data_IF_955824095734
#
_entry.id   IF_955824095734
#
_cell.length_a   1.000
_cell.length_b   1.000
_cell.length_c   1.000
_cell.angle_alpha   90.00
_cell.angle_beta   90.00
_cell.angle_gamma   90.00
#
_symmetry.space_group_name_H-M   'P 1'
#
loop_
_entity.id
_entity.type
_entity.pdbx_description
1 polymer ?
#
# COMPACT_ATOMS: atom_id res chain seq x y z
N UNK A 1 6.61 9.15 9.19
CA UNK A 1 6.64 8.30 9.22
C UNK A 1 7.08 7.87 7.71
N UNK A 2 7.60 6.56 7.81
CA UNK A 2 7.47 6.02 6.33
C UNK A 2 7.34 4.37 6.66
N UNK A 3 7.02 4.17 5.62
CA UNK A 3 6.48 2.53 5.57
C UNK A 3 7.19 2.01 3.70
N UNK A 4 7.00 0.60 4.03
CA UNK A 4 7.40 0.11 2.96
C UNK A 4 7.01 0.52 1.36
N UNK A 5 7.49 1.35 0.29
CA UNK A 5 7.16 2.14 -1.18
C UNK A 5 7.97 1.05 -2.18
N UNK A 6 9.06 -0.20 -2.00
CA UNK A 6 9.49 -0.07 -3.07
C UNK A 6 9.66 -1.70 -3.06
N UNK A 7 9.55 -2.03 -4.60
CA UNK A 7 9.00 -3.51 -4.94
C UNK A 7 7.97 -4.74 -4.36
N UNK A 8 6.66 -3.33 -3.90
CA UNK A 8 5.46 -3.91 -3.32
C UNK A 8 4.35 -4.66 -4.05
N UNK A 9 4.95 -6.12 -3.78
CA UNK A 9 3.89 -6.65 -4.81
C UNK A 9 2.55 -6.49 -4.47
N UNK A 10 1.49 -6.74 -5.21
CA UNK A 10 -0.10 -5.94 -5.09
C UNK A 10 -0.98 -6.16 -6.16
N UNK A 11 -2.27 -6.38 -5.94
CA UNK A 11 -2.85 -6.73 -7.23
C UNK A 11 -2.91 -5.99 -8.31
N UNK A 12 -3.10 -6.17 -9.20
CA UNK A 12 -3.11 -5.29 -10.47
C UNK A 12 -4.29 -5.77 -11.73
N UNK A 13 -4.78 -5.25 -12.29
CA UNK A 13 -5.48 -5.10 -13.40
C UNK A 13 -5.00 -6.35 -14.85
N UNK A 14 -5.14 -7.10 -15.20
CA UNK A 14 -4.29 -7.91 -16.26
C UNK A 14 -4.45 -6.99 -17.30
N UNK A 15 -3.13 -6.51 -17.93
CA UNK A 15 -3.24 -5.76 -19.41
C UNK A 15 -2.41 -6.12 -20.26
N UNK A 16 -3.10 -6.41 -21.30
CA UNK A 16 -1.99 -6.49 -23.12
C UNK A 16 -0.84 -5.58 -23.22
N UNK A 17 -0.44 -4.53 -22.49
CA UNK A 17 0.26 -3.67 -22.79
C UNK A 17 1.72 -4.41 -22.09
N UNK A 18 2.59 -4.05 -23.76
CA UNK A 18 3.68 -4.92 -23.88
C UNK A 18 4.58 -4.08 -22.64
N UNK A 19 4.33 -2.49 -22.76
CA UNK A 19 5.43 -2.03 -21.57
C UNK A 19 5.11 -2.31 -19.78
N UNK A 20 3.96 -3.36 -19.58
CA UNK A 20 3.56 -4.12 -18.34
C UNK A 20 4.29 -5.59 -18.23
N UNK A 21 3.70 -5.99 -19.71
CA UNK A 21 4.27 -8.10 -19.31
C UNK A 21 5.54 -7.99 -20.16
N UNK A 22 6.05 -8.72 -20.22
CA UNK A 22 6.97 -9.25 -21.06
C UNK A 22 6.49 -10.07 -22.55
N UNK A 23 7.05 -9.77 -23.67
CA UNK A 23 6.50 -10.50 -25.29
C UNK A 23 6.23 -11.81 -24.83
N UNK A 24 5.31 -12.52 -24.59
CA UNK A 24 5.32 -13.98 -24.29
C UNK A 24 4.74 -14.25 -23.15
N UNK A 25 4.84 -13.83 -22.44
CA UNK A 25 4.26 -13.93 -20.53
C UNK A 25 2.60 -13.85 -20.35
N UNK A 26 1.89 -14.45 -19.80
CA UNK A 26 0.71 -14.30 -19.54
C UNK A 26 0.53 -13.34 -18.27
N UNK A 27 -0.16 -12.13 -18.91
CA UNK A 27 -0.27 -11.45 -18.00
C UNK A 27 -0.94 -11.17 -16.41
N UNK A 28 0.10 -11.62 -15.54
CA UNK A 28 0.02 -11.62 -14.02
C UNK A 28 -1.41 -10.65 -13.57
N UNK A 29 -2.32 -11.20 -12.33
CA UNK A 29 -3.18 -10.57 -11.32
C UNK A 29 -2.86 -9.76 -10.39
N UNK A 30 -1.25 -10.15 -10.25
CA UNK A 30 0.23 -9.33 -9.58
C UNK A 30 1.15 -8.82 -10.11
N UNK A 31 1.14 -6.99 -9.78
CA UNK A 31 2.49 -6.47 -10.20
C UNK A 31 3.50 -6.41 -8.68
N UNK A 32 4.79 -5.83 -9.23
CA UNK A 32 5.69 -5.31 -8.70
C UNK A 32 5.97 -3.94 -8.82
N UNK A 33 5.20 -2.66 -8.15
CA UNK A 33 5.89 -1.50 -8.08
C UNK A 33 5.88 -0.88 -6.56
N UNK A 34 6.67 0.00 -7.47
CA UNK A 34 7.30 1.43 -6.29
C UNK A 34 7.41 2.60 -6.37
N UNK A 35 7.34 3.13 -5.21
CA UNK A 35 6.29 4.97 -4.72
C UNK A 35 5.92 5.11 -3.92
N UNK A 36 5.90 6.33 -3.45
CA UNK A 36 4.91 6.62 -2.35
C UNK A 36 3.76 6.25 -2.17
N UNK A 37 2.71 5.86 -3.34
CA UNK A 37 1.94 5.77 -3.67
C UNK A 37 2.03 4.46 -3.38
N UNK A 38 2.48 3.76 -2.75
CA UNK A 38 2.44 1.95 -2.61
C UNK A 38 3.10 2.04 -0.93
N UNK A 39 4.03 2.98 -0.81
CA UNK A 39 3.61 3.35 1.21
C UNK A 39 2.32 3.74 1.45
N UNK A 40 1.90 4.60 0.82
CA UNK A 40 0.36 5.34 1.48
C UNK A 40 -0.35 4.19 2.04
N UNK A 41 -0.57 3.06 1.31
CA UNK A 41 -1.65 2.01 1.39
C UNK A 41 -1.33 1.51 2.81
N UNK A 42 0.26 1.21 3.30
CA UNK A 42 0.36 0.94 4.24
C UNK A 42 0.07 1.47 5.74
N UNK A 43 0.64 2.35 5.16
CA UNK A 43 0.21 3.31 6.57
C UNK A 43 -1.42 3.54 6.82
N UNK A 44 -1.76 3.62 5.77
CA UNK A 44 -3.64 3.50 5.79
C UNK A 44 -4.15 2.66 6.59
N UNK A 45 -3.58 1.09 5.68
CA UNK A 45 -3.79 0.03 6.89
C UNK A 45 -3.61 0.07 8.48
N UNK A 46 -2.28 0.78 8.51
CA UNK A 46 -2.15 0.55 10.11
C UNK A 46 -3.07 1.32 11.31
N UNK A 47 -3.23 2.94 10.21
CA UNK A 47 -4.01 4.02 10.86
C UNK A 47 -5.99 3.10 10.83
N UNK A 48 -6.17 2.73 10.13
CA UNK A 48 -7.39 1.98 10.09
C UNK A 48 -7.74 0.79 11.48
N UNK A 49 -6.66 0.02 11.21
CA UNK A 49 -6.61 -1.14 12.47
C UNK A 49 -6.39 -0.59 13.90
N UNK A 50 -5.90 0.69 14.08
CA UNK A 50 -5.66 1.58 15.60
C UNK A 50 -7.37 2.46 15.35
N UNK A 51 -7.61 2.77 14.44
CA UNK A 51 -9.17 3.24 14.65
C UNK A 51 -9.92 2.22 14.95
N UNK A 52 -9.92 0.63 14.51
CA UNK A 52 -10.88 -0.08 14.65
C UNK A 52 -11.13 -0.72 16.24
N UNK A 53 -9.78 -0.58 16.19
CA UNK A 53 -9.31 -0.67 18.34
C UNK A 53 -9.73 0.48 18.98
N UNK A 54 -9.54 1.60 18.46
CA UNK A 54 -9.63 2.76 19.38
C UNK A 54 -10.68 3.99 18.60
N UNK A 55 -12.31 3.73 18.62
CA UNK A 55 -13.19 3.69 17.76
C UNK A 55 -13.40 5.42 18.11
N UNK A 56 -13.15 6.04 19.27
CA UNK A 56 -13.14 7.43 19.65
C UNK A 56 -12.23 8.19 19.07
N UNK A 57 -11.44 7.58 18.88
CA UNK A 57 -10.14 8.44 18.68
C UNK A 57 -9.88 9.52 17.54
N UNK A 58 -9.43 10.57 17.44
CA UNK A 58 -9.50 11.73 16.82
C UNK A 58 -7.92 11.39 15.27
N UNK A 59 -8.47 11.81 14.26
CA UNK A 59 -7.12 11.89 13.45
C UNK A 59 -5.74 12.20 14.01
N UNK A 60 -5.59 13.00 14.71
CA UNK A 60 -4.36 13.57 15.47
C UNK A 60 -3.87 12.63 16.61
N UNK A 61 -4.99 11.62 17.10
CA UNK A 61 -4.58 10.54 18.17
C UNK A 61 -3.85 9.41 17.35
N UNK A 62 -4.39 9.04 16.45
CA UNK A 62 -3.83 7.97 15.68
C UNK A 62 -2.70 8.59 14.98
N UNK A 63 -2.42 9.58 14.63
CA UNK A 63 -1.25 9.88 13.42
C UNK A 63 -0.16 10.07 15.24
N UNK A 64 -0.67 10.49 16.24
CA UNK A 64 0.70 10.71 17.33
C UNK A 64 0.84 9.28 17.66
N UNK A 65 -0.04 7.94 17.66
CA UNK A 65 0.03 7.15 17.88
C UNK A 65 1.35 6.44 17.39
N UNK A 66 1.06 6.70 15.77
CA UNK A 66 2.13 6.03 14.44
C UNK A 66 3.22 6.57 14.56
N UNK A 67 3.02 7.78 14.90
CA UNK A 67 5.01 8.60 14.89
C UNK A 67 5.71 8.65 16.42
N UNK A 68 5.21 8.15 17.58
CA UNK A 68 5.97 8.25 18.81
C UNK A 68 5.81 6.50 19.13
N UNK A 69 5.56 5.95 18.30
CA UNK A 69 6.15 4.39 17.68
C UNK A 69 6.89 3.95 17.03
#
# INVERSE_FOLDING_TARGET
>A
IAAPGVSILAAFIPTNDSSLVSAGETPSMFNLLSGTSMACPHVTGVAASIKSQNPTWSPSAIRSAIMTT
#
